data_IF_003118189352
#
_entry.id   IF_003118189352
#
_cell.length_a   1.000
_cell.length_b   1.000
_cell.length_c   1.000
_cell.angle_alpha   90.00
_cell.angle_beta   90.00
_cell.angle_gamma   90.00
#
_symmetry.space_group_name_H-M   'P 1'
#
loop_
_entity.id
_entity.type
_entity.pdbx_description
1 polymer ?
#
# COMPACT_ATOMS: atom_id res chain seq x y z
N UNK A 1 -9.57 51.84 -47.48
CA UNK A 1 -9.94 50.59 -46.71
C UNK A 1 -8.62 50.13 -45.71
N UNK A 2 -8.87 51.00 -44.64
CA UNK A 2 -7.81 50.53 -43.07
C UNK A 2 -8.50 49.16 -42.54
N UNK A 3 -7.48 47.89 -42.76
CA UNK A 3 -7.56 46.79 -41.81
C UNK A 3 -7.09 47.28 -40.20
N UNK A 4 -8.12 46.44 -39.33
CA UNK A 4 -7.59 46.88 -38.02
C UNK A 4 -7.00 45.81 -37.56
N UNK A 5 -6.15 45.55 -36.93
CA UNK A 5 -5.71 44.21 -36.47
C UNK A 5 -5.91 43.98 -35.01
N UNK A 6 -7.14 43.25 -34.92
CA UNK A 6 -7.02 43.06 -33.96
C UNK A 6 -6.27 42.54 -32.88
N UNK A 7 -5.81 42.69 -31.90
CA UNK A 7 -4.54 42.40 -31.44
C UNK A 7 -5.03 41.33 -30.35
N UNK A 8 -5.34 39.90 -30.25
CA UNK A 8 -5.82 38.92 -29.84
C UNK A 8 -4.62 39.01 -28.47
N UNK A 9 -5.11 39.28 -27.32
CA UNK A 9 -4.03 39.17 -26.23
C UNK A 9 -3.96 37.83 -25.50
N UNK A 10 -3.31 37.09 -26.10
CA UNK A 10 -3.19 35.16 -25.00
C UNK A 10 -3.19 35.99 -23.49
N UNK A 11 -3.48 36.11 -22.83
CA UNK A 11 -3.32 35.87 -21.20
C UNK A 11 -2.31 34.73 -20.88
N UNK A 12 -1.04 34.66 -20.98
CA UNK A 12 -0.53 33.95 -20.54
C UNK A 12 -0.74 33.94 -18.61
N UNK A 13 -0.67 32.62 -17.89
CA UNK A 13 -1.06 32.73 -16.44
C UNK A 13 0.22 32.71 -16.43
N UNK A 14 0.27 34.17 -15.62
CA UNK A 14 1.64 34.87 -14.91
C UNK A 14 2.02 34.09 -13.19
N UNK A 15 1.14 33.26 -12.87
CA UNK A 15 1.42 32.44 -11.86
C UNK A 15 1.21 31.36 -11.42
N UNK A 16 2.67 30.66 -11.25
CA UNK A 16 2.45 28.89 -10.60
C UNK A 16 1.75 28.74 -9.97
N UNK A 17 0.82 27.86 -9.97
CA UNK A 17 0.74 27.15 -8.69
C UNK A 17 1.24 26.27 -8.27
N UNK A 18 1.97 26.38 -7.28
CA UNK A 18 3.39 25.65 -6.43
C UNK A 18 2.30 25.23 -4.97
N UNK A 19 2.36 23.80 -4.62
CA UNK A 19 1.79 23.50 -3.26
C UNK A 19 2.79 24.52 -2.28
N UNK A 20 1.63 24.66 -1.09
CA UNK A 20 2.03 25.66 -0.26
C UNK A 20 2.16 24.64 0.78
N UNK A 21 2.63 24.40 1.56
CA UNK A 21 2.48 23.57 2.56
C UNK A 21 1.73 24.03 4.20
N UNK A 22 1.11 23.15 4.59
CA UNK A 22 -0.21 23.74 5.84
C UNK A 22 0.88 24.01 6.95
N UNK A 23 0.65 24.92 7.65
CA UNK A 23 1.47 24.95 9.23
C UNK A 23 0.96 24.31 10.06
N UNK A 24 -0.62 23.62 10.12
CA UNK A 24 -1.62 22.82 11.25
C UNK A 24 -1.95 22.01 10.05
N UNK A 25 -2.08 20.24 11.48
CA UNK A 25 -2.60 19.24 11.17
C UNK A 25 -4.23 19.62 10.50
N UNK A 26 -4.52 19.11 9.37
CA UNK A 26 -5.58 18.53 9.32
C UNK A 26 -6.43 17.73 10.15
N UNK A 27 -7.96 17.44 10.02
CA UNK A 27 -8.75 16.52 11.20
C UNK A 27 -7.79 15.07 10.86
N UNK A 28 -7.62 14.58 9.69
CA UNK A 28 -7.17 13.61 9.58
C UNK A 28 -5.48 13.03 10.14
N UNK A 29 -4.68 14.10 9.77
CA UNK A 29 -3.58 14.10 10.62
C UNK A 29 -3.47 14.56 11.97
N UNK A 30 -4.41 15.08 12.55
CA UNK A 30 -4.80 15.11 14.33
C UNK A 30 -5.36 13.58 14.85
N UNK A 31 -6.07 13.15 14.01
CA UNK A 31 -6.43 11.25 14.15
C UNK A 31 -5.26 10.79 14.32
N UNK A 32 -4.49 10.61 13.49
CA UNK A 32 -3.59 10.25 13.03
C UNK A 32 -2.33 9.96 14.19
N UNK A 33 -2.35 11.55 14.38
CA UNK A 33 -1.29 11.77 15.60
C UNK A 33 -1.66 11.10 16.88
N UNK A 34 -2.96 10.93 17.42
CA UNK A 34 -3.74 10.66 18.35
C UNK A 34 -3.95 9.43 18.40
N UNK A 35 -3.61 8.53 17.55
CA UNK A 35 -2.71 6.97 17.48
C UNK A 35 -2.09 6.73 18.30
N UNK A 36 -0.97 7.63 18.40
CA UNK A 36 0.29 7.29 18.71
C UNK A 36 1.30 6.50 17.78
N UNK A 37 1.17 5.09 18.06
CA UNK A 37 2.26 4.13 17.82
C UNK A 37 0.91 2.71 17.24
N UNK A 38 1.46 2.13 16.24
CA UNK A 38 0.82 0.92 15.94
C UNK A 38 1.82 -0.31 14.92
N UNK A 39 1.42 -1.21 14.37
CA UNK A 39 2.33 -2.10 13.69
C UNK A 39 2.24 -1.87 12.05
N UNK A 40 3.79 -2.12 11.70
CA UNK A 40 3.65 -2.11 10.25
C UNK A 40 3.98 -3.79 9.99
N UNK A 41 3.33 -4.34 9.10
CA UNK A 41 3.57 -5.62 9.06
C UNK A 41 4.14 -5.67 7.65
N UNK A 42 5.46 -6.33 7.25
CA UNK A 42 5.86 -6.55 6.34
C UNK A 42 6.05 -8.86 6.21
N UNK A 43 5.12 -8.54 4.92
CA UNK A 43 4.96 -10.55 5.11
C UNK A 43 4.94 -10.07 3.49
N UNK A 44 5.75 -11.56 3.37
CA UNK A 44 5.04 -11.83 1.64
C UNK A 44 6.21 -12.52 0.89
N UNK A 45 6.77 -12.24 -0.23
CA UNK A 45 7.27 -13.36 -1.25
C UNK A 45 8.60 -12.72 -0.70
N UNK A 46 9.35 -11.46 -0.52
CA UNK A 46 10.77 -11.43 0.52
C UNK A 46 10.55 -12.48 1.63
N UNK A 47 9.86 -12.68 2.54
CA UNK A 47 9.73 -13.77 3.71
C UNK A 47 10.24 -14.83 3.42
N UNK A 48 9.85 -15.49 2.40
CA UNK A 48 9.99 -16.92 1.61
C UNK A 48 11.57 -17.20 0.80
N UNK A 49 12.33 -15.97 0.14
CA UNK A 49 13.38 -15.77 -0.25
C UNK A 49 14.34 -15.41 0.83
N UNK A 50 14.18 -14.94 1.90
CA UNK A 50 15.22 -14.17 2.74
C UNK A 50 16.09 -13.07 2.35
N UNK A 51 15.25 -12.22 1.76
CA UNK A 51 15.13 -11.06 0.90
C UNK A 51 14.45 -10.05 1.22
N UNK A 52 15.47 -8.78 1.97
CA UNK A 52 14.70 -7.16 2.51
C UNK A 52 13.79 -7.03 0.54
N UNK A 53 14.76 -7.19 -0.72
CA UNK A 53 14.13 -6.86 -1.94
C UNK A 53 14.57 -7.52 -3.08
N UNK A 54 13.19 -8.22 -3.27
CA UNK A 54 13.02 -9.13 -4.67
C UNK A 54 12.75 -7.93 -6.14
N UNK A 55 13.25 -8.41 -6.92
CA UNK A 55 12.76 -7.56 -8.26
C UNK A 55 11.55 -7.89 -9.20
N UNK A 56 10.71 -8.71 -8.82
CA UNK A 56 9.54 -9.61 -9.15
C UNK A 56 9.82 -10.90 -10.11
N UNK A 57 10.83 -11.15 -10.27
CA UNK A 57 10.98 -12.32 -11.40
C UNK A 57 10.95 -13.79 -10.39
N UNK A 58 10.77 -13.80 -8.80
CA UNK A 58 10.34 -14.58 -8.39
C UNK A 58 9.02 -15.62 -8.70
N UNK A 59 8.98 -16.96 -8.76
CA UNK A 59 7.03 -17.46 -9.24
C UNK A 59 6.56 -17.08 -8.00
N UNK A 60 5.60 -16.80 -8.56
CA UNK A 60 4.40 -17.09 -7.34
C UNK A 60 4.08 -18.25 -6.55
N UNK A 61 4.13 -19.05 -7.65
CA UNK A 61 4.54 -20.75 -6.54
C UNK A 61 5.46 -20.56 -5.13
N UNK A 62 5.99 -19.82 -5.51
CA UNK A 62 7.28 -19.84 -4.36
C UNK A 62 7.10 -19.17 -3.18
N UNK A 63 6.03 -18.47 -3.30
CA UNK A 63 5.18 -17.71 -1.39
C UNK A 63 4.76 -19.07 -0.94
N UNK A 64 4.99 -19.94 0.14
CA UNK A 64 4.30 -20.78 0.46
C UNK A 64 5.29 -20.18 2.08
N UNK A 65 3.55 -19.98 2.33
CA UNK A 65 3.52 -20.30 4.04
C UNK A 65 2.85 -21.57 4.26
N UNK A 66 3.58 -22.20 5.49
CA UNK A 66 3.16 -23.52 5.99
C UNK A 66 2.11 -23.05 7.42
N UNK A 67 1.90 -21.84 7.85
CA UNK A 67 0.52 -21.63 8.85
C UNK A 67 0.18 -20.36 9.14
N UNK A 68 -0.42 -19.38 8.78
CA UNK A 68 -1.04 -17.79 8.99
C UNK A 68 -1.76 -18.14 10.05
N UNK A 69 -1.37 -17.10 11.24
CA UNK A 69 -2.77 -16.99 11.67
C UNK A 69 -2.50 -15.70 12.67
N UNK A 70 -3.46 -14.37 11.65
CA UNK A 70 -3.59 -13.68 11.53
C UNK A 70 -4.13 -12.80 12.87
N UNK A 71 -5.11 -13.95 13.48
CA UNK A 71 -5.68 -13.59 14.78
C UNK A 71 -4.37 -13.69 15.56
N UNK A 72 -3.55 -14.32 15.69
CA UNK A 72 -2.13 -13.63 16.73
C UNK A 72 -1.75 -12.95 16.65
N UNK A 73 -1.42 -12.08 14.90
CA UNK A 73 -0.74 -11.19 14.75
C UNK A 73 -1.63 -9.85 15.17
N UNK A 74 -2.58 -9.80 15.36
CA UNK A 74 -3.81 -8.51 15.83
C UNK A 74 -4.10 -8.79 17.48
N UNK A 75 -3.83 -9.97 17.95
CA UNK A 75 -4.26 -10.26 19.12
C UNK A 75 -2.66 -9.72 19.93
N UNK A 76 -1.52 -10.06 19.72
CA UNK A 76 -0.32 -9.81 20.18
C UNK A 76 0.02 -8.13 19.79
N UNK A 77 -0.28 -7.31 18.60
CA UNK A 77 -0.53 -5.65 18.07
C UNK A 77 -1.42 -5.06 19.57
N UNK A 78 -2.08 -5.88 19.94
CA UNK A 78 -3.17 -5.04 20.53
C UNK A 78 -3.05 -5.23 21.93
N UNK A 79 -2.51 -6.47 22.92
CA UNK A 79 -1.28 -6.45 23.94
C UNK A 79 -0.55 -5.72 24.31
N UNK A 80 0.16 -5.44 22.92
CA UNK A 80 1.17 -4.54 23.34
C UNK A 80 0.50 -3.03 23.21
N UNK A 81 -0.49 -2.78 23.30
CA UNK A 81 -1.25 -1.74 22.96
C UNK A 81 -0.87 -0.58 22.02
N UNK A 82 -0.67 -1.27 20.94
CA UNK A 82 -0.85 -0.65 19.55
C UNK A 82 -2.43 -0.17 19.37
N UNK A 83 -2.36 0.43 18.08
CA UNK A 83 -3.84 1.16 18.38
C UNK A 83 -4.56 1.02 16.41
N UNK A 84 -2.72 0.54 15.55
CA UNK A 84 -3.30 0.30 14.25
C UNK A 84 -2.45 -0.66 13.99
N UNK A 85 -3.04 -1.43 12.75
CA UNK A 85 -1.76 -1.84 11.84
C UNK A 85 -1.50 -1.86 10.11
N UNK A 86 -0.88 -1.49 9.58
CA UNK A 86 -0.56 -1.94 8.66
C UNK A 86 -0.07 -2.32 7.85
N UNK A 87 -0.22 -3.27 6.91
CA UNK A 87 -0.32 -4.35 5.97
C UNK A 87 0.23 -4.18 4.86
N UNK A 88 1.60 -4.17 4.53
CA UNK A 88 2.41 -4.33 2.69
C UNK A 88 1.78 -5.33 2.24
N UNK A 89 0.20 -4.72 1.80
CA UNK A 89 -0.60 -6.32 0.58
C UNK A 89 -0.19 -6.40 -0.32
N UNK A 90 1.21 -5.02 -1.05
CA UNK A 90 1.55 -5.81 -2.26
C UNK A 90 2.92 -4.62 -1.80
N UNK A 91 4.33 -5.10 -1.85
CA UNK A 91 5.16 -4.52 -1.64
C UNK A 91 6.13 -4.33 -3.17
N UNK A 92 7.52 -3.93 -3.05
CA UNK A 92 8.16 -3.48 -4.57
C UNK A 92 7.99 -4.44 -5.74
N UNK A 93 8.26 -5.48 -5.29
CA UNK A 93 8.47 -6.85 -6.38
C UNK A 93 7.29 -7.31 -6.63
N UNK A 94 5.84 -6.71 -6.61
CA UNK A 94 4.55 -6.41 -7.55
C UNK A 94 3.86 -7.25 -6.41
N UNK A 95 4.05 -8.28 -5.81
CA UNK A 95 2.93 -9.66 -5.66
C UNK A 95 2.48 -9.58 -4.81
N UNK A 96 0.95 -9.68 -5.13
CA UNK A 96 -0.44 -8.84 -4.39
C UNK A 96 -0.75 -10.07 -2.93
N UNK A 97 -0.93 -9.95 -2.14
CA UNK A 97 -1.66 -10.64 -0.73
C UNK A 97 -3.08 -10.81 -0.48
N UNK A 98 -3.38 -10.58 -1.90
CA UNK A 98 -5.52 -10.64 -2.53
C UNK A 98 -5.41 -11.38 -3.69
N UNK A 99 -6.30 -11.76 -3.72
CA UNK A 99 -7.49 -12.38 -5.24
C UNK A 99 -7.40 -11.10 -5.87
N UNK A 100 -6.46 -10.88 -6.79
CA UNK A 100 -6.34 -9.56 -7.78
C UNK A 100 -7.15 -9.71 -9.09
N UNK A 101 -7.75 -8.81 -9.09
CA UNK A 101 -8.26 -9.06 -10.81
C UNK A 101 -7.34 -8.30 -12.16
N UNK A 102 -6.01 -7.75 -11.63
CA UNK A 102 -5.52 -7.17 -12.62
C UNK A 102 -4.36 -7.70 -12.65
N UNK A 103 -3.94 -8.90 -11.67
CA UNK A 103 -2.46 -9.58 -12.31
C UNK A 103 -2.45 -11.06 -11.83
N UNK A 104 -1.90 -11.84 -12.27
CA UNK A 104 -1.78 -13.30 -11.85
C UNK A 104 -0.37 -13.48 -10.94
N UNK A 105 -0.16 -12.35 -10.40
CA UNK A 105 1.18 -12.44 -9.69
C UNK A 105 0.67 -11.96 -8.29
N UNK A 106 -0.22 -13.13 -7.99
CA UNK A 106 -1.02 -12.79 -6.21
C UNK A 106 -0.79 -13.97 -5.73
N UNK A 107 -1.37 -14.42 -4.46
CA UNK A 107 -1.84 -15.72 -3.53
C UNK A 107 -2.94 -16.33 -4.00
N UNK A 108 -3.89 -15.50 -5.16
CA UNK A 108 -4.86 -16.29 -5.82
C UNK A 108 -5.07 -17.94 -5.93
N UNK A 109 -3.86 -18.29 -6.43
CA UNK A 109 -3.77 -19.67 -6.79
C UNK A 109 -3.37 -20.39 -5.39
N UNK A 110 -3.41 -19.88 -4.11
CA UNK A 110 -2.96 -21.22 -2.79
C UNK A 110 -4.18 -20.53 -2.15
N UNK A 111 -5.18 -20.01 -2.33
CA UNK A 111 -6.79 -20.06 -2.18
C UNK A 111 -7.71 -21.38 -2.20
N UNK A 112 -7.34 -21.76 -3.50
CA UNK A 112 -7.87 -22.69 -3.97
C UNK A 112 -7.14 -24.61 -3.40
N UNK A 113 -6.01 -24.11 -2.96
CA UNK A 113 -4.83 -25.21 -2.20
C UNK A 113 -5.14 -24.85 -0.36
N UNK A 114 -5.92 -24.06 0.07
CA UNK A 114 -6.42 -24.15 1.52
C UNK A 114 -5.04 -23.65 1.87
N UNK A 115 -3.90 -22.77 1.47
CA UNK A 115 -2.83 -22.89 1.76
C UNK A 115 -2.96 -21.21 2.48
N UNK A 116 -3.71 -20.22 2.36
CA UNK A 116 -3.35 -19.02 2.26
C UNK A 116 -4.19 -18.55 3.49
N UNK A 117 -4.90 -18.95 4.00
CA UNK A 117 -5.98 -18.65 4.93
C UNK A 117 -7.29 -19.18 5.52
N UNK A 118 -6.61 -20.26 6.20
CA UNK A 118 -7.75 -21.71 6.75
C UNK A 118 -7.73 -21.51 8.08
N UNK A 119 -7.53 -20.40 8.30
CA UNK A 119 -7.90 -19.45 10.09
C UNK A 119 -9.27 -19.32 10.25
N UNK A 120 -10.15 -20.33 8.87
CA UNK A 120 -12.27 -19.68 8.84
C UNK A 120 -12.26 -20.72 10.00
N UNK A 121 -12.12 -20.41 10.97
CA UNK A 121 -13.63 -20.92 12.66
C UNK A 121 -14.05 -19.53 12.78
#
# INVERSE_FOLDING_TARGET
>A
MALAVLGIHVGAQTKAIVPVPSVRPNAYQRAQIDQKYGMFVHFGMNTFHDQEWTDGSKPASTYAPSAIEVKQWVSTAKEAGMKYMILVTKHHEGFCLWDSKYTDYDCSELFERNKCCTGAG
#
